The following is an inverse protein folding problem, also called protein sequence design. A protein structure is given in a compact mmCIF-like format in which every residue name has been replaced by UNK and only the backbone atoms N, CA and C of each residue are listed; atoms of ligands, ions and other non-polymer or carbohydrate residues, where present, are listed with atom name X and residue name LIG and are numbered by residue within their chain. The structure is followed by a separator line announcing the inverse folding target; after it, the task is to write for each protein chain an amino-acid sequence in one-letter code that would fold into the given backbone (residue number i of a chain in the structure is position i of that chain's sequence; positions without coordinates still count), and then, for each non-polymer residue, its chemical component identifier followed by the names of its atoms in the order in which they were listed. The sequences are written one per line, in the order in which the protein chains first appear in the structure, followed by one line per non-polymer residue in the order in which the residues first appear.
data_IF_805370145658
#
_entry.id   IF_805370145658
#
_cell.length_a   1.000
_cell.length_b   1.000
_cell.length_c   1.000
_cell.angle_alpha   90.00
_cell.angle_beta   90.00
_cell.angle_gamma   90.00
#
_symmetry.space_group_name_H-M   'P 1'
#
loop_
_entity.id
_entity.type
_entity.pdbx_description
1 polymer ?
#
# COMPACT_ATOMS: atom_id res chain seq x y z
N UNK A 1 -10.48 12.11 17.18
CA UNK A 1 -11.25 11.79 15.94
C UNK A 1 -13.33 12.26 16.44
N UNK A 2 -14.10 12.91 15.99
CA UNK A 2 -15.65 12.24 16.13
C UNK A 2 -16.25 11.21 16.16
N UNK A 3 -17.07 10.95 16.69
CA UNK A 3 -18.01 9.75 16.79
C UNK A 3 -18.36 9.15 15.61
N UNK A 4 -18.85 9.95 14.94
CA UNK A 4 -19.30 9.32 13.45
C UNK A 4 -18.24 9.08 11.90
N UNK A 5 -17.50 9.70 12.45
CA UNK A 5 -16.05 9.26 11.75
C UNK A 5 -15.31 8.03 12.13
N UNK A 6 -15.38 7.83 13.38
CA UNK A 6 -14.59 6.76 14.12
C UNK A 6 -15.55 5.34 13.29
N UNK A 7 -17.32 5.64 13.86
CA UNK A 7 -18.20 4.60 13.56
C UNK A 7 -17.72 3.93 11.68
N UNK A 8 -17.78 5.03 10.99
CA UNK A 8 -17.36 4.92 9.50
C UNK A 8 -16.12 3.88 9.03
N UNK A 9 -15.11 4.79 9.98
CA UNK A 9 -14.04 3.69 9.61
C UNK A 9 -13.83 2.46 9.58
N UNK A 10 -14.23 2.08 10.95
CA UNK A 10 -14.34 0.88 11.65
C UNK A 10 -15.82 -0.41 11.16
N UNK A 11 -16.75 0.04 10.35
CA UNK A 11 -17.83 -0.10 9.33
C UNK A 11 -16.92 -0.70 8.19
N UNK A 12 -16.56 0.64 7.61
CA UNK A 12 -14.90 0.25 6.32
C UNK A 12 -14.29 -1.07 6.59
N UNK A 13 -13.33 -0.74 7.99
CA UNK A 13 -12.44 -1.67 8.35
C UNK A 13 -13.16 -3.33 8.33
N UNK A 14 -14.96 -3.42 8.74
CA UNK A 14 -15.40 -4.52 8.59
C UNK A 14 -15.57 -5.00 7.49
N UNK A 15 -16.30 -4.00 6.36
CA UNK A 15 -16.81 -4.83 4.98
C UNK A 15 -15.22 -5.18 4.18
N UNK A 16 -14.25 -4.21 3.83
CA UNK A 16 -13.04 -4.84 3.42
C UNK A 16 -12.49 -6.17 4.07
N UNK A 17 -12.14 -5.71 4.94
CA UNK A 17 -11.96 -7.48 5.80
C UNK A 17 -12.36 -8.78 5.86
N UNK A 18 -13.82 -8.19 5.19
CA UNK A 18 -14.87 -9.32 4.62
C UNK A 18 -14.65 -9.67 3.37
N UNK A 19 -14.66 -8.79 2.47
CA UNK A 19 -14.95 -8.90 1.12
C UNK A 19 -13.47 -8.26 0.14
N UNK A 20 -12.43 -8.54 -0.03
CA UNK A 20 -11.43 -8.25 0.17
C UNK A 20 -11.29 -8.69 -1.85
N UNK A 21 -10.83 -7.73 -2.69
CA UNK A 21 -10.58 -7.88 -3.96
C UNK A 21 -9.41 -8.70 -4.16
N UNK A 22 -9.81 -9.99 -4.38
CA UNK A 22 -8.77 -11.01 -4.30
C UNK A 22 -9.02 -11.56 -5.74
N UNK A 23 -9.99 -11.53 -6.45
CA UNK A 23 -10.19 -12.42 -7.83
C UNK A 23 -9.84 -11.24 -8.92
N UNK A 24 -10.66 -10.29 -9.29
CA UNK A 24 -11.26 -9.57 -10.22
C UNK A 24 -10.31 -8.08 -9.80
N UNK A 25 -9.91 -7.80 -11.18
CA UNK A 25 -9.24 -6.55 -11.05
C UNK A 25 -7.94 -6.35 -10.47
N UNK A 26 -6.54 -5.63 -10.99
CA UNK A 26 -5.31 -5.17 -10.63
C UNK A 26 -5.29 -5.38 -8.69
N UNK A 27 -4.01 -6.02 -8.98
CA UNK A 27 -3.50 -6.22 -7.42
C UNK A 27 -3.66 -4.70 -6.86
N UNK A 28 -3.31 -3.50 -7.06
CA UNK A 28 -3.55 -2.53 -6.77
C UNK A 28 -4.68 -2.12 -5.84
N UNK A 29 -5.74 -2.54 -5.84
CA UNK A 29 -7.27 -3.00 -5.34
C UNK A 29 -6.70 -3.33 -4.07
N UNK A 30 -6.28 -4.57 -3.71
CA UNK A 30 -5.78 -5.06 -2.86
C UNK A 30 -4.78 -4.59 -2.00
N UNK A 31 -3.46 -3.71 -2.56
CA UNK A 31 -3.04 -3.22 -1.73
C UNK A 31 -3.66 -1.87 -1.09
N UNK A 32 -4.31 -1.66 -1.95
CA UNK A 32 -4.71 -0.20 -1.04
C UNK A 32 -5.82 -0.75 -0.24
N UNK A 33 -6.92 -1.69 -0.10
CA UNK A 33 -7.77 -2.36 1.18
C UNK A 33 -6.74 -2.66 1.87
N UNK A 34 -5.36 -3.47 1.97
CA UNK A 34 -4.50 -3.92 2.71
C UNK A 34 -4.10 -2.52 3.50
N UNK A 35 -3.60 -1.49 2.80
CA UNK A 35 -3.12 -0.30 3.31
C UNK A 35 -4.11 0.21 4.24
N UNK A 36 -5.42 0.55 3.68
CA UNK A 36 -6.33 0.89 4.71
C UNK A 36 -6.84 0.24 6.04
N UNK A 37 -6.56 -1.46 5.66
CA UNK A 37 -7.03 -1.89 7.25
C UNK A 37 -5.76 -1.64 8.09
N UNK A 38 -4.09 -1.73 7.29
CA UNK A 38 -3.35 -1.49 8.01
C UNK A 38 -3.30 -0.10 9.22
N UNK A 39 -3.84 0.75 8.30
CA UNK A 39 -3.44 2.05 8.98
C UNK A 39 -4.74 2.30 10.01
N UNK A 40 -6.05 1.41 9.92
CA UNK A 40 -7.07 1.35 10.67
C UNK A 40 -6.36 1.18 12.13
N UNK A 41 -5.88 -0.38 11.91
CA UNK A 41 -4.57 -0.89 13.03
C UNK A 41 -3.74 -0.25 13.67
N UNK A 42 -3.01 0.87 13.13
CA UNK A 42 -2.14 1.71 14.01
C UNK A 42 -2.87 3.18 14.42
N UNK A 43 -4.31 3.19 13.99
CA UNK A 43 -4.96 4.35 15.33
C UNK A 43 -5.18 4.27 17.06
N UNK A 44 -4.88 5.34 17.28
CA UNK A 44 -4.48 5.48 18.79
C UNK A 44 -5.81 5.16 19.31
N UNK A 45 -5.93 4.17 20.44
CA UNK A 45 -7.33 3.04 20.58
C UNK A 45 -8.03 2.41 19.73
N UNK A 46 -7.29 1.80 18.88
CA UNK A 46 -7.61 0.52 17.90
C UNK A 46 -8.29 -0.18 18.39
N UNK A 47 -9.30 -0.87 17.58
CA UNK A 47 -10.20 -2.20 18.43
C UNK A 47 -9.12 -3.04 18.42
N UNK A 48 -9.48 -4.40 19.09
CA UNK A 48 -8.82 -5.44 19.09
C UNK A 48 -8.80 -6.14 17.51
N UNK A 49 -10.63 -5.90 16.92
CA UNK A 49 -10.60 -6.25 15.44
C UNK A 49 -9.90 -5.39 14.93
N UNK A 50 -9.66 -4.01 15.00
CA UNK A 50 -8.62 -3.62 14.06
C UNK A 50 -7.39 -4.02 13.87
N UNK A 51 -6.48 -3.66 15.26
CA UNK A 51 -5.47 -4.19 15.25
C UNK A 51 -5.28 -5.63 14.73
N UNK A 52 -5.85 -6.87 14.50
CA UNK A 52 -5.84 -8.11 14.19
C UNK A 52 -5.81 -8.00 12.63
N UNK A 53 -6.74 -7.26 12.32
CA UNK A 53 -6.85 -6.96 10.84
C UNK A 53 -5.82 -6.12 9.77
N UNK A 54 -5.02 -5.36 11.02
CA UNK A 54 -3.72 -4.24 10.66
C UNK A 54 -2.82 -5.20 10.36
N UNK A 55 -2.43 -6.35 11.34
CA UNK A 55 -1.11 -7.18 11.57
C UNK A 55 -1.31 -7.82 10.15
N UNK A 56 -2.96 -8.49 9.52
CA UNK A 56 -2.97 -9.32 8.94
C UNK A 56 -2.73 -8.61 7.71
N UNK A 57 -3.01 -7.44 7.21
CA UNK A 57 -2.51 -6.57 6.26
C UNK A 57 -1.41 -6.05 6.30
N UNK A 58 -0.50 -6.09 7.35
CA UNK A 58 0.96 -6.09 6.57
C UNK A 58 1.70 -6.99 5.92
N UNK A 59 1.18 -8.00 6.49
CA UNK A 59 1.51 -9.59 5.60
C UNK A 59 1.09 -9.44 4.07
N UNK A 60 -0.20 -9.01 4.12
CA UNK A 60 -0.04 -8.60 2.53
C UNK A 60 0.57 -7.81 1.86
N UNK A 61 0.50 -6.64 2.71
CA UNK A 61 1.62 -5.31 1.99
C UNK A 61 2.79 -6.21 1.64
N UNK A 62 3.52 -6.59 3.05
CA UNK A 62 4.90 -7.37 2.45
C UNK A 62 5.01 -8.37 1.38
N UNK A 63 3.85 -9.04 0.79
CA UNK A 63 3.30 -10.32 -0.50
C UNK A 63 3.64 -9.25 -1.18
N UNK A 64 2.39 -8.24 -1.50
CA UNK A 64 2.22 -7.83 -2.52
C UNK A 64 3.41 -6.45 -3.12
N UNK A 65 4.05 -6.05 -2.35
CA UNK A 65 5.50 -5.23 -2.65
C UNK A 65 5.98 -6.08 -3.15
N UNK A 66 6.70 -7.61 -3.29
CA UNK A 66 6.89 -8.12 -3.78
C UNK A 66 6.57 -8.68 -5.26
N UNK A 67 4.93 -9.07 -5.41
CA UNK A 67 4.88 -9.27 -6.30
C UNK A 67 4.37 -8.22 -7.10
N UNK A 68 4.05 -7.03 -7.25
CA UNK A 68 3.84 -5.83 -7.89
C UNK A 68 4.35 -5.51 -8.60
N UNK A 69 6.43 -5.61 -7.81
CA UNK A 69 7.25 -4.42 -8.27
C UNK A 69 8.37 -5.91 -8.43
N UNK A 70 8.62 -5.94 -9.64
CA UNK A 70 9.94 -6.97 -10.27
C UNK A 70 11.52 -6.38 -9.58
N UNK A 71 12.45 -6.90 -9.87
CA UNK A 71 13.72 -6.69 -9.74
C UNK A 71 14.38 -5.91 -10.20
N UNK A 72 13.56 -5.27 -11.33
CA UNK A 72 13.92 -4.18 -12.11
C UNK A 72 13.49 -2.50 -11.37
N UNK A 73 12.27 -2.90 -10.29
CA UNK A 73 11.30 -1.72 -10.05
C UNK A 73 10.04 -1.71 -11.40
N UNK A 74 9.53 -2.65 -12.27
CA UNK A 74 8.74 -2.47 -13.23
C UNK A 74 7.88 -3.39 -12.20
N UNK A 75 6.18 -2.52 -12.37
CA UNK A 75 5.18 -2.90 -11.74
C UNK A 75 4.32 -3.70 -12.67
N UNK A 76 4.09 -4.78 -12.18
CA UNK A 76 3.66 -6.34 -12.61
C UNK A 76 2.37 -5.32 -13.67
N UNK A 77 1.44 -5.18 -12.87
CA UNK A 77 0.74 -4.33 -13.77
C UNK A 77 1.01 -3.59 -15.15
N UNK A 78 2.00 -3.59 -15.60
CA UNK A 78 2.46 -2.53 -16.59
C UNK A 78 2.10 -1.74 -17.03
N UNK A 79 0.66 -0.99 -15.95
CA UNK A 79 0.61 0.28 -15.98
C UNK A 79 1.24 1.43 -15.00
N UNK A 80 1.71 2.69 -16.08
CA UNK A 80 2.50 3.01 -15.15
C UNK A 80 1.69 3.66 -13.76
N UNK A 81 0.76 4.56 -13.81
CA UNK A 81 -0.68 5.23 -12.47
C UNK A 81 -0.89 3.88 -11.75
N UNK A 82 -1.22 2.48 -12.30
CA UNK A 82 -0.90 1.37 -10.78
C UNK A 82 -0.20 1.55 -10.27
N UNK A 83 1.20 1.17 -10.81
CA UNK A 83 2.50 1.25 -10.37
C UNK A 83 2.81 2.44 -8.76
N UNK A 84 2.83 3.91 -9.66
CA UNK A 84 3.04 5.31 -8.97
C UNK A 84 1.58 4.73 -7.75
N UNK A 85 0.36 4.84 -7.66
CA UNK A 85 -0.53 4.46 -7.16
C UNK A 85 -0.24 3.40 -5.78
N UNK A 86 0.33 1.60 -6.40
CA UNK A 86 0.83 0.76 -5.26
C UNK A 86 1.80 1.62 -4.35
N UNK A 87 2.77 1.90 -5.02
CA UNK A 87 3.44 2.83 -4.65
C UNK A 87 3.54 3.56 -2.94
N UNK A 88 2.68 4.66 -3.51
CA UNK A 88 1.68 5.86 -3.03
C UNK A 88 1.16 5.19 -0.94
N UNK A 89 0.61 3.80 -1.61
CA UNK A 89 -0.14 3.12 -0.42
C UNK A 89 0.74 2.62 0.31
N UNK A 90 1.89 1.81 -0.32
CA UNK A 90 2.93 0.89 0.32
C UNK A 90 4.26 1.85 1.03
N UNK A 91 4.30 2.55 0.48
CA UNK A 91 5.02 4.13 1.10
C UNK A 91 4.43 4.62 2.27
N UNK A 92 3.47 5.01 2.51
CA UNK A 92 2.15 5.16 3.36
C UNK A 92 2.32 4.52 4.78
N UNK A 93 1.94 2.83 4.21
CA UNK A 93 2.39 1.68 5.28
C UNK A 93 3.41 2.02 6.05
N UNK A 94 4.62 2.36 5.31
CA UNK A 94 5.90 1.98 5.83
C UNK A 94 6.26 3.48 6.18
N UNK A 95 5.92 4.39 6.12
CA UNK A 95 5.95 5.75 6.70
C UNK A 95 5.52 5.14 8.17
N UNK A 96 4.08 5.19 8.20
CA UNK A 96 3.55 4.89 9.49
C UNK A 96 4.11 4.03 10.21
N UNK A 97 4.32 2.92 9.67
CA UNK A 97 4.97 1.65 10.53
C UNK A 97 6.28 1.98 11.12
N UNK A 98 7.09 3.07 10.74
CA UNK A 98 8.54 3.34 11.39
C UNK A 98 8.07 4.55 12.40
N UNK A 99 6.64 5.37 12.21
CA UNK A 99 6.06 6.58 13.11
C UNK A 99 5.24 5.63 14.96
N UNK A 100 5.09 4.47 14.33
CA UNK A 100 4.36 3.31 15.12
C UNK A 100 4.94 2.46 16.15
N UNK A 101 6.52 2.40 16.04
CA UNK A 101 7.66 1.16 16.41
C UNK A 101 6.80 0.24 15.51
N UNK A 102 6.62 0.02 14.76
CA UNK A 102 6.44 -1.48 14.07
C UNK A 102 7.03 -1.48 12.45
N UNK A 103 8.12 -1.05 12.46
CA UNK A 103 9.05 -0.98 10.99
C UNK A 103 8.74 -2.19 9.62
N UNK A 104 8.77 -1.91 8.49
CA UNK A 104 8.39 -3.00 7.58
C UNK A 104 10.05 -3.46 7.41
N UNK A 105 10.27 -4.40 7.28
CA UNK A 105 12.02 -5.08 6.78
C UNK A 105 12.66 -4.36 6.06
N UNK A 106 13.85 -4.22 5.92
CA UNK A 106 14.83 -3.30 4.98
C UNK A 106 14.06 -4.26 3.48
N UNK A 107 13.97 -5.10 2.98
CA UNK A 107 13.95 -5.91 1.85
C UNK A 107 12.40 -5.26 1.12
N UNK A 108 11.63 -5.03 2.24
CA UNK A 108 10.50 -4.15 1.68
C UNK A 108 10.96 -2.99 1.54
N UNK A 109 11.55 -1.81 1.73
CA UNK A 109 12.22 -0.59 1.72
C UNK A 109 12.57 -0.56 0.07
N UNK A 110 13.81 -1.70 -0.15
CA UNK A 110 14.62 -1.48 -1.32
C UNK A 110 13.66 -2.14 -2.20
N UNK A 111 12.18 -3.07 -2.11
CA UNK A 111 11.26 -3.18 -3.41
C UNK A 111 11.10 -1.75 -3.49
N UNK A 112 10.99 -1.17 -2.48
CA UNK A 112 9.75 0.06 -3.14
C UNK A 112 10.95 1.29 -3.86
N UNK A 113 12.13 1.23 -3.28
CA UNK A 113 13.27 2.07 -3.91
C UNK A 113 13.37 1.49 -5.58
N UNK A 114 13.77 0.79 -5.96
CA UNK A 114 13.18 -0.26 -7.32
C UNK A 114 11.98 0.40 -7.68
N UNK A 115 11.12 0.26 -7.60
CA UNK A 115 9.59 0.41 -7.84
C UNK A 115 10.05 2.23 -8.32
N UNK A 116 10.31 2.99 -7.09
CA UNK A 116 9.97 4.61 -7.50
C UNK A 116 11.60 4.80 -8.41
N UNK A 117 12.75 4.48 -8.16
CA UNK A 117 13.56 4.78 -9.45
C UNK A 117 12.88 4.19 -10.55
N UNK A 118 12.34 3.09 -10.78
CA UNK A 118 11.71 2.90 -12.22
C UNK A 118 10.71 3.71 -12.63
N UNK A 119 9.68 4.09 -12.01
CA UNK A 119 9.41 5.27 -12.20
C UNK A 119 9.56 6.45 -12.20
N UNK A 120 10.27 7.15 -11.72
CA UNK A 120 11.18 8.45 -11.90
C UNK A 120 12.09 8.46 -13.61
N UNK A 121 12.66 7.33 -13.92
CA UNK A 121 13.54 6.90 -14.81
C UNK A 121 12.23 7.60 -16.60
N UNK A 122 11.21 6.42 -16.07
CA UNK A 122 9.99 7.08 -17.21
C UNK A 122 9.75 8.21 -17.20
N UNK A 123 9.23 8.84 -16.11
CA UNK A 123 8.93 10.01 -16.05
C UNK A 123 9.87 10.93 -16.26
N UNK A 124 11.35 11.19 -16.60
CA UNK A 124 12.12 11.94 -16.62
C UNK A 124 12.05 11.82 -18.52
N UNK A 125 12.12 10.39 -18.65
CA UNK A 125 12.05 10.22 -20.39
C UNK A 125 11.25 10.64 -21.23
N UNK A 126 9.52 10.97 -20.69
CA UNK A 126 8.84 11.35 -21.13
C UNK A 126 8.63 13.06 -21.08
N UNK A 127 9.47 13.36 -20.36
CA UNK A 127 9.37 14.76 -20.14
C UNK A 127 10.36 15.74 -21.24
N UNK A 128 11.77 14.79 -21.35
CA UNK A 128 12.57 14.96 -22.31
C UNK A 128 11.49 14.63 -23.90
N UNK A 129 10.86 13.73 -24.08
CA UNK A 129 10.57 13.86 -25.48
C UNK A 129 9.26 14.78 -25.94
N UNK A 130 8.60 15.74 -24.63
CA UNK A 130 7.79 17.04 -24.87
C UNK A 130 8.63 18.06 -25.01
N UNK A 131 10.12 17.98 -25.09
CA UNK A 131 10.66 19.14 -25.09
C UNK A 131 11.18 19.70 -26.37
N UNK A 132 11.62 18.31 -27.29
CA UNK A 132 11.77 18.46 -28.43
C UNK A 132 11.00 18.18 -29.75
#
# INVERSE_FOLDING_TARGET
MLPPLKQSLEAHGYWLARFPSRFFSANNHLIAEAGALYLLGQQPGASPQALRRGQRARAVLLTQAQRQFHEDGVGAEQSPTYASFSLEWLLLAAVVGERTGQPFPPSFWQRLEQGVLAQSARYARRLAAHRG
#
